data_IF_047581221160
#
_entry.id   IF_047581221160
#
_cell.length_a   1.000
_cell.length_b   1.000
_cell.length_c   1.000
_cell.angle_alpha   90.00
_cell.angle_beta   90.00
_cell.angle_gamma   90.00
#
_symmetry.space_group_name_H-M   'P 1'
#
loop_
_entity.id
_entity.type
_entity.pdbx_description
1 polymer ?
#
# COMPACT_ATOMS: atom_id res chain seq x y z
N UNK A 1 6.04 13.43 -5.57
CA UNK A 1 4.85 13.05 -5.13
C UNK A 1 4.14 12.10 -4.56
N UNK A 2 3.54 12.08 -3.49
CA UNK A 2 3.54 10.92 -2.61
C UNK A 2 1.73 11.24 -2.41
N UNK A 3 1.40 9.82 -2.10
CA UNK A 3 0.11 9.66 -1.21
C UNK A 3 -0.25 8.69 -0.27
N UNK A 4 -0.54 8.95 0.90
CA UNK A 4 -0.50 8.02 2.43
C UNK A 4 -1.95 7.37 2.52
N UNK A 5 -2.18 6.34 2.48
CA UNK A 5 -3.39 5.60 2.94
C UNK A 5 -3.34 4.41 3.76
N UNK A 6 -4.28 4.69 5.19
CA UNK A 6 -4.28 4.15 5.91
C UNK A 6 -5.63 2.71 5.72
N UNK A 7 -4.87 1.73 6.19
CA UNK A 7 -6.05 0.25 5.94
C UNK A 7 -6.15 -0.25 6.92
N UNK A 8 -7.53 -0.55 7.53
CA UNK A 8 -7.66 -1.34 8.62
C UNK A 8 -7.14 -2.76 8.69
N UNK A 9 -7.13 -3.19 9.77
CA UNK A 9 -6.77 -4.40 9.99
C UNK A 9 -7.30 -5.82 9.15
N UNK A 10 -8.96 -5.05 9.41
CA UNK A 10 -9.51 -6.45 9.18
C UNK A 10 -9.46 -6.70 7.40
N UNK A 11 -8.75 -5.87 6.76
CA UNK A 11 -8.60 -6.20 5.31
C UNK A 11 -7.62 -7.35 4.99
N UNK A 12 -8.04 -8.43 4.58
CA UNK A 12 -7.04 -8.98 3.75
C UNK A 12 -5.96 -8.77 3.42
N UNK A 13 -4.92 -9.62 3.66
CA UNK A 13 -3.75 -8.84 2.86
C UNK A 13 -3.58 -9.45 1.87
N UNK A 14 -3.89 -10.29 1.07
CA UNK A 14 -4.20 -10.34 -0.36
C UNK A 14 -4.57 -9.20 -1.12
N UNK A 15 -5.49 -8.88 -0.64
CA UNK A 15 -6.48 -7.38 -1.42
C UNK A 15 -5.25 -6.33 -1.48
N UNK A 16 -4.50 -6.25 -0.49
CA UNK A 16 -3.31 -4.88 -0.31
C UNK A 16 -1.99 -5.40 -1.01
N UNK A 17 -1.74 -6.64 -1.32
CA UNK A 17 -0.83 -6.99 -2.40
C UNK A 17 -1.22 -7.20 -3.94
N UNK A 18 -2.12 -7.29 -3.91
CA UNK A 18 -2.60 -7.28 -5.18
C UNK A 18 -2.54 -6.01 -5.98
N UNK A 19 -2.98 -5.17 -5.14
CA UNK A 19 -3.27 -3.06 -5.30
C UNK A 19 -1.59 -2.45 -5.64
N UNK A 20 -0.79 -3.56 -4.46
CA UNK A 20 0.95 -3.33 -4.84
C UNK A 20 1.64 -3.45 -5.81
N UNK A 21 0.98 -5.00 -6.17
CA UNK A 21 1.56 -5.20 -7.87
C UNK A 21 0.61 -4.68 -8.82
N UNK A 22 -0.34 -4.43 -8.84
CA UNK A 22 -0.81 -3.58 -9.84
C UNK A 22 -0.15 -2.39 -10.05
N UNK A 23 0.14 -1.36 -8.88
CA UNK A 23 0.37 -0.01 -9.21
C UNK A 23 1.80 -0.41 -9.24
N UNK A 24 2.93 -1.02 -8.86
CA UNK A 24 4.18 -1.16 -9.34
C UNK A 24 4.34 -1.73 -10.76
N UNK A 25 3.63 -2.16 -11.35
CA UNK A 25 3.31 -2.51 -12.66
C UNK A 25 2.62 -1.51 -13.48
N UNK A 26 2.63 -0.36 -12.94
CA UNK A 26 2.27 0.73 -13.50
C UNK A 26 3.15 1.94 -13.46
N UNK A 27 4.46 1.65 -12.96
CA UNK A 27 5.35 2.41 -12.89
C UNK A 27 5.78 3.16 -11.36
N UNK A 28 4.57 3.14 -10.45
CA UNK A 28 4.47 3.95 -9.25
C UNK A 28 5.60 3.04 -8.20
N UNK A 29 5.97 3.87 -7.02
CA UNK A 29 6.56 2.93 -5.85
C UNK A 29 5.57 2.46 -4.81
N UNK A 30 5.97 1.36 -4.31
CA UNK A 30 4.92 0.85 -3.27
C UNK A 30 6.03 0.94 -2.09
N UNK A 31 5.21 1.74 -0.36
CA UNK A 31 6.26 0.61 0.43
C UNK A 31 4.31 0.50 1.55
N UNK A 32 4.96 -0.46 1.92
CA UNK A 32 3.78 -1.05 3.07
C UNK A 32 4.55 -1.35 4.19
N UNK A 33 3.90 -0.89 5.35
CA UNK A 33 4.07 -0.73 6.39
C UNK A 33 3.59 -1.57 7.34
N UNK A 34 3.43 -2.27 8.49
CA UNK A 34 2.11 -3.48 8.96
C UNK A 34 2.65 -2.39 10.75
N UNK A 35 1.31 -1.73 11.12
CA UNK A 35 1.45 -0.72 12.30
C UNK A 35 0.58 -1.98 13.37
N UNK A 36 0.54 -1.27 14.59
CA UNK A 36 0.04 -1.76 15.08
C UNK A 36 -1.77 -2.14 15.28
N UNK A 37 -2.20 -1.21 14.77
CA UNK A 37 -3.96 -1.13 14.97
C UNK A 37 -4.54 -0.60 13.28
N UNK A 38 -3.04 -0.48 12.33
CA UNK A 38 -3.53 -0.44 10.78
C UNK A 38 -2.51 -0.77 9.85
N UNK A 39 -2.55 -0.64 8.78
CA UNK A 39 -1.25 -0.81 7.67
C UNK A 39 -0.98 0.45 6.76
N UNK A 40 0.30 0.70 7.13
CA UNK A 40 0.23 1.70 6.33
C UNK A 40 0.65 1.50 5.04
N UNK A 41 0.56 2.37 3.97
CA UNK A 41 0.55 1.64 2.32
C UNK A 41 0.17 3.81 1.70
N UNK A 42 1.86 3.00 1.64
CA UNK A 42 2.18 4.49 1.25
C UNK A 42 2.58 4.36 -0.61
N UNK A 43 2.54 5.26 -1.64
CA UNK A 43 2.60 5.53 -3.20
C UNK A 43 3.31 6.56 -3.41
N UNK A 44 4.41 6.73 -4.10
CA UNK A 44 4.92 7.89 -4.59
C UNK A 44 5.42 7.30 -6.03
N UNK A 45 5.91 8.20 -6.44
CA UNK A 45 6.27 8.68 -7.86
C UNK A 45 7.11 10.01 -7.79
N UNK A 46 7.95 10.23 -8.99
CA UNK A 46 8.42 11.40 -9.75
C UNK A 46 7.74 12.27 -10.31
#
# INVERSE_FOLDING_TARGET
TAVLTVFPKHLPLEDIRDLSAELTDLGYNVRFEVQEFYYSFNVYWL
#
